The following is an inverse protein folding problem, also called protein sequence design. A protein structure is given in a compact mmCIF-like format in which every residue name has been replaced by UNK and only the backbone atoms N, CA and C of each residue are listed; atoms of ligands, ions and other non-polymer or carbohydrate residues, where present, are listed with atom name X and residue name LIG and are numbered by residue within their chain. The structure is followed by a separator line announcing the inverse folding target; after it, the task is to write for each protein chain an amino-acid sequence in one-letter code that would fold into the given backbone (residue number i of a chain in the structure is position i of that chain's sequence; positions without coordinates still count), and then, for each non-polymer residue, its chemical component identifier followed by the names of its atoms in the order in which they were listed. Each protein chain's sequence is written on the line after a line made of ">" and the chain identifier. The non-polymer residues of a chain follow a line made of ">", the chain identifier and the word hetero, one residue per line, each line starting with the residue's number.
data_IF_475834173294
#
_entry.id   IF_475834173294
#
_cell.length_a   1.000
_cell.length_b   1.000
_cell.length_c   1.000
_cell.angle_alpha   90.00
_cell.angle_beta   90.00
_cell.angle_gamma   90.00
#
_symmetry.space_group_name_H-M   'P 1'
#
loop_
_entity.id
_entity.type
_entity.pdbx_description
1 polymer ?
#
# COMPACT_ATOMS: atom_id res chain seq x y z
N UNK A 1 25.16 -9.36 37.94
CA UNK A 1 24.65 -8.11 37.05
C UNK A 1 24.31 -9.22 35.70
N UNK A 2 22.63 -9.18 35.82
CA UNK A 2 22.34 -9.33 34.77
C UNK A 2 21.88 -8.69 33.86
N UNK A 3 21.99 -8.85 32.69
CA UNK A 3 22.13 -8.10 31.41
C UNK A 3 20.64 -8.75 30.99
N UNK A 4 19.27 -7.62 31.18
CA UNK A 4 18.39 -7.90 30.79
C UNK A 4 17.99 -7.67 29.29
N UNK A 5 18.26 -8.67 28.42
CA UNK A 5 17.89 -8.85 27.01
C UNK A 5 16.73 -8.20 26.75
N UNK A 6 16.55 -7.17 26.07
CA UNK A 6 15.58 -6.48 25.94
C UNK A 6 14.85 -6.81 24.50
N UNK A 7 13.34 -7.99 24.66
CA UNK A 7 13.10 -8.59 23.61
C UNK A 7 12.27 -7.40 23.31
N UNK A 8 12.93 -7.05 22.24
CA UNK A 8 11.83 -6.20 20.86
C UNK A 8 10.75 -7.21 20.37
N UNK A 9 9.60 -6.93 20.65
CA UNK A 9 8.90 -7.45 19.93
C UNK A 9 9.02 -7.69 18.01
N UNK A 10 8.56 -8.73 17.67
CA UNK A 10 9.57 -9.15 16.41
C UNK A 10 8.57 -7.84 15.57
N UNK A 11 9.30 -7.13 14.58
CA UNK A 11 9.15 -6.18 13.69
C UNK A 11 7.69 -7.25 12.44
N UNK A 12 6.96 -5.93 12.27
CA UNK A 12 6.04 -6.71 11.39
C UNK A 12 6.03 -6.84 9.93
N UNK A 13 5.35 -7.64 9.86
CA UNK A 13 5.83 -8.54 8.40
C UNK A 13 5.25 -7.75 7.32
N UNK A 14 6.16 -7.09 6.31
CA UNK A 14 5.29 -6.01 5.17
C UNK A 14 5.09 -6.41 4.36
N UNK A 15 3.76 -7.24 3.25
CA UNK A 15 4.16 -7.15 1.79
C UNK A 15 3.52 -6.24 1.04
N UNK A 16 4.10 -6.00 -0.41
CA UNK A 16 4.19 -4.72 -1.27
C UNK A 16 3.69 -5.47 -2.04
N UNK A 17 2.65 -5.35 -2.49
CA UNK A 17 1.35 -5.23 -3.54
C UNK A 17 1.74 -4.29 -4.40
N UNK A 18 2.31 -4.62 -5.38
CA UNK A 18 2.48 -3.73 -7.29
C UNK A 18 2.10 -4.37 -8.26
N UNK A 19 2.24 -3.57 -9.19
CA UNK A 19 2.44 -3.94 -10.88
C UNK A 19 3.47 -3.65 -11.17
N UNK A 20 4.56 -5.01 -11.75
CA UNK A 20 5.78 -4.69 -12.14
C UNK A 20 6.32 -3.31 -13.46
N UNK A 21 4.95 -3.56 -14.12
CA UNK A 21 5.00 -2.82 -15.30
C UNK A 21 5.32 -0.97 -15.17
N UNK A 22 4.16 -0.75 -13.95
CA UNK A 22 4.40 0.83 -13.78
C UNK A 22 4.96 1.22 -12.16
N UNK A 23 5.28 0.28 -11.07
CA UNK A 23 5.33 0.63 -9.45
C UNK A 23 6.90 -0.14 -9.45
N UNK A 24 7.17 -1.16 -10.02
CA UNK A 24 8.79 -1.49 -10.31
C UNK A 24 9.67 -0.26 -8.99
N UNK A 25 10.15 0.63 -9.48
CA UNK A 25 11.12 1.27 -8.91
C UNK A 25 10.77 2.13 -7.81
N UNK A 26 9.62 2.28 -7.51
CA UNK A 26 9.14 2.68 -6.04
C UNK A 26 8.79 1.35 -5.03
N UNK A 27 8.71 0.65 -5.39
CA UNK A 27 8.06 -0.70 -5.06
C UNK A 27 9.85 -0.87 -3.98
N UNK A 28 10.55 -1.29 -5.32
CA UNK A 28 12.08 -1.41 -4.45
C UNK A 28 12.37 -0.73 -3.49
N UNK A 29 12.12 0.62 -4.26
CA UNK A 29 12.69 1.93 -3.08
C UNK A 29 12.00 1.70 -1.63
N UNK A 30 10.92 1.48 -1.24
CA UNK A 30 9.98 1.23 -0.31
C UNK A 30 10.77 0.43 0.57
N UNK A 31 11.10 -1.12 -0.34
CA UNK A 31 11.39 -2.33 0.21
C UNK A 31 12.48 -1.72 1.08
N UNK A 32 13.77 -1.31 0.04
CA UNK A 32 15.18 -0.84 0.38
C UNK A 32 14.76 -0.14 1.90
N UNK A 33 14.57 0.99 1.87
CA UNK A 33 14.10 1.43 2.94
C UNK A 33 13.36 1.44 3.62
N UNK A 34 12.44 0.45 3.91
CA UNK A 34 11.73 -0.26 5.11
C UNK A 34 12.35 -1.11 5.64
N UNK A 35 13.48 -1.96 5.05
CA UNK A 35 14.61 -2.76 5.66
C UNK A 35 15.84 -2.15 6.21
N UNK A 36 15.84 -1.10 5.74
CA UNK A 36 17.03 0.38 6.42
C UNK A 36 16.40 0.66 7.69
N UNK A 37 14.89 0.62 7.61
CA UNK A 37 14.12 1.04 8.92
C UNK A 37 14.29 0.05 10.24
N UNK A 38 14.17 -1.65 9.87
CA UNK A 38 14.27 -2.35 10.89
C UNK A 38 12.94 -3.39 10.18
N UNK A 39 11.98 -2.99 9.58
CA UNK A 39 11.45 -3.81 8.73
C UNK A 39 11.44 -5.55 8.25
N UNK A 40 10.49 -6.43 8.65
CA UNK A 40 10.78 -7.47 7.69
C UNK A 40 9.36 -6.74 6.33
N UNK A 41 10.64 -6.91 5.22
CA UNK A 41 9.23 -6.32 4.05
C UNK A 41 9.86 -7.11 3.11
N UNK A 42 9.11 -7.37 2.39
CA UNK A 42 8.98 -8.52 0.53
C UNK A 42 8.45 -8.04 -0.36
N UNK A 43 8.61 -7.86 -1.71
CA UNK A 43 7.68 -7.74 -2.60
C UNK A 43 6.96 -8.62 -3.33
N UNK A 44 6.15 -8.36 -3.73
CA UNK A 44 5.52 -9.50 -4.54
C UNK A 44 6.04 -9.09 -6.17
N UNK A 45 6.31 -10.81 -6.29
CA UNK A 45 7.37 -11.13 -7.48
C UNK A 45 6.64 -11.62 -8.38
N UNK A 46 5.23 -11.06 -8.77
CA UNK A 46 4.21 -11.56 -9.65
C UNK A 46 4.58 -11.91 -11.40
N UNK A 47 5.58 -11.78 -11.63
CA UNK A 47 5.78 -12.39 -13.06
C UNK A 47 7.59 -13.32 -12.43
N UNK A 48 6.97 -14.34 -12.21
CA UNK A 48 7.80 -15.88 -12.60
C UNK A 48 7.24 -16.39 -13.76
N UNK A 49 7.31 -16.83 -15.04
CA UNK A 49 6.84 -17.02 -15.82
C UNK A 49 6.04 -18.53 -15.84
N UNK A 50 4.62 -18.50 -16.34
CA UNK A 50 3.92 -19.94 -16.48
C UNK A 50 4.68 -21.09 -16.24
N UNK A 51 4.15 -21.63 -15.04
CA UNK A 51 4.22 -23.12 -14.98
C UNK A 51 4.29 -23.75 -13.99
N UNK A 52 4.85 -23.25 -12.69
CA UNK A 52 4.80 -24.19 -11.37
C UNK A 52 4.62 -23.61 -10.20
N UNK A 53 3.55 -23.38 -9.17
CA UNK A 53 3.81 -23.43 -8.05
C UNK A 53 3.72 -22.10 -6.89
N UNK A 54 3.40 -21.33 -7.72
CA UNK A 54 3.35 -19.44 -7.25
C UNK A 54 2.59 -19.56 -6.79
N UNK A 55 0.93 -19.96 -6.82
CA UNK A 55 -0.19 -19.08 -6.09
C UNK A 55 0.26 -19.49 -4.50
N UNK A 56 1.04 -20.66 -4.20
CA UNK A 56 1.04 -20.95 -2.35
C UNK A 56 1.94 -20.46 -1.69
N UNK A 57 3.17 -19.47 -2.60
CA UNK A 57 4.15 -18.23 -2.27
C UNK A 57 3.28 -17.35 -1.75
N UNK A 58 2.58 -17.05 -2.53
CA UNK A 58 2.23 -15.40 -2.70
C UNK A 58 0.83 -15.24 -1.62
N UNK A 59 0.10 -16.44 -1.69
CA UNK A 59 -1.03 -16.96 -0.35
C UNK A 59 -0.60 -17.10 0.98
N UNK A 60 0.76 -17.65 0.96
CA UNK A 60 1.49 -17.66 2.08
C UNK A 60 2.18 -16.74 3.08
N UNK A 61 2.88 -15.69 1.58
CA UNK A 61 3.07 -14.24 1.92
C UNK A 61 2.28 -13.23 2.22
N UNK A 62 0.91 -13.39 1.67
CA UNK A 62 -0.23 -12.55 2.45
C UNK A 62 -0.92 -13.35 3.98
N UNK A 63 -0.24 -14.06 3.86
CA UNK A 63 -1.12 -14.80 5.40
C UNK A 63 -0.04 -14.87 6.65
N UNK A 64 1.08 -14.48 6.26
CA UNK A 64 2.44 -14.41 7.09
C UNK A 64 2.46 -12.68 6.87
N UNK A 65 2.21 -12.39 6.18
CA UNK A 65 2.27 -10.74 6.50
C UNK A 65 1.20 -10.10 7.65
N UNK A 66 1.48 -9.17 8.32
CA UNK A 66 0.65 -8.16 9.39
C UNK A 66 0.16 -7.11 8.77
N UNK A 67 0.74 -6.66 7.72
CA UNK A 67 0.42 -5.16 6.84
C UNK A 67 1.18 -5.72 5.74
N UNK A 68 -0.19 -5.09 4.89
CA UNK A 68 -0.30 -4.98 3.39
C UNK A 68 0.12 -3.75 2.92
N UNK A 69 1.09 -3.29 1.98
CA UNK A 69 0.89 -2.08 1.22
C UNK A 69 0.44 -2.26 -0.30
N UNK A 70 -0.37 -1.70 -0.33
CA UNK A 70 -1.09 -2.00 -1.74
C UNK A 70 -0.31 -0.73 -2.96
N UNK A 71 0.14 -0.60 -3.98
CA UNK A 71 0.75 0.73 -4.27
C UNK A 71 -0.21 0.53 -5.57
N UNK A 72 -1.07 1.92 -5.74
CA UNK A 72 -2.20 1.87 -6.55
C UNK A 72 -1.28 2.68 -7.95
N UNK A 73 -1.17 1.60 -8.96
CA UNK A 73 -0.85 2.43 -10.39
C UNK A 73 -2.09 1.67 -11.55
N UNK A 74 -1.86 2.52 -12.96
CA UNK A 74 -2.78 1.58 -13.62
C UNK A 74 -2.73 0.08 -13.75
N UNK A 75 -1.17 -0.44 -13.89
CA UNK A 75 -1.14 -1.61 -14.03
C UNK A 75 -1.84 -2.43 -12.75
N UNK A 76 -1.86 -2.13 -11.79
CA UNK A 76 -2.32 -2.61 -9.89
C UNK A 76 -3.93 -2.82 -10.38
N UNK A 77 -4.51 -1.55 -10.63
CA UNK A 77 -5.92 -1.35 -10.98
C UNK A 77 -6.24 -2.28 -12.02
N UNK A 78 -5.31 -3.18 -13.27
CA UNK A 78 -6.14 -3.86 -14.29
C UNK A 78 -5.62 -5.08 -13.81
N UNK A 79 -4.11 -5.13 -12.72
CA UNK A 79 -4.02 -6.92 -12.61
C UNK A 79 -5.26 -7.79 -11.33
N UNK A 80 -5.86 -8.75 -11.69
CA UNK A 80 -6.82 -9.50 -11.50
C UNK A 80 -5.69 -10.07 -9.95
N UNK A 81 -4.76 -10.16 -10.56
CA UNK A 81 -3.82 -10.68 -9.18
C UNK A 81 -3.86 -9.96 -8.05
N UNK A 82 -3.02 -8.57 -7.96
CA UNK A 82 -3.35 -7.46 -7.30
C UNK A 82 -4.60 -7.18 -6.54
N UNK A 83 -5.49 -7.45 -7.23
CA UNK A 83 -6.92 -7.23 -6.91
C UNK A 83 -7.65 -8.30 -5.60
N UNK A 84 -6.78 -9.24 -5.96
CA UNK A 84 -7.36 -11.06 -5.19
C UNK A 84 -6.69 -10.67 -4.09
N UNK A 85 -5.37 -10.57 -4.38
CA UNK A 85 -4.39 -9.80 -3.09
C UNK A 85 -4.70 -9.18 -1.84
N UNK A 86 -5.21 -7.76 -2.63
CA UNK A 86 -5.69 -6.33 -1.92
C UNK A 86 -6.78 -7.41 -0.83
N UNK A 87 -7.81 -7.86 -1.94
CA UNK A 87 -9.19 -8.43 -1.36
C UNK A 87 -9.00 -9.73 -0.10
N UNK A 88 -7.66 -10.52 -0.65
CA UNK A 88 -7.39 -11.50 0.22
C UNK A 88 -6.61 -11.02 1.80
N UNK A 89 -6.12 -9.98 1.76
CA UNK A 89 -5.85 -8.88 2.53
C UNK A 89 -6.81 -8.80 3.90
N UNK A 90 -8.00 -7.77 2.91
CA UNK A 90 -9.32 -7.45 3.45
C UNK A 90 -9.57 -8.39 4.14
N UNK A 91 -10.30 -9.80 3.53
CA UNK A 91 -10.99 -10.59 4.43
C UNK A 91 -10.47 -11.52 5.60
N UNK A 92 -9.35 -11.71 5.41
CA UNK A 92 -7.98 -11.64 6.49
C UNK A 92 -8.01 -10.85 7.98
N UNK A 93 -8.60 -9.54 8.09
CA UNK A 93 -8.28 -8.41 8.46
C UNK A 93 -6.98 -8.31 8.66
N UNK A 94 -6.24 -8.46 7.78
CA UNK A 94 -4.94 -7.60 7.61
C UNK A 94 -4.85 -6.39 7.42
N UNK A 95 -3.63 -5.08 8.25
CA UNK A 95 -4.01 -4.15 8.04
C UNK A 95 -3.30 -3.46 6.40
N UNK A 96 -4.22 -3.14 5.80
CA UNK A 96 -4.03 -2.62 4.05
C UNK A 96 -4.00 -1.37 4.26
N UNK A 97 -2.62 -0.72 3.74
CA UNK A 97 -2.54 0.43 3.68
C UNK A 97 -1.96 0.78 1.78
N UNK A 98 -3.41 1.63 1.53
CA UNK A 98 -3.37 2.09 0.04
C UNK A 98 -2.11 2.85 0.18
N UNK A 99 -1.22 3.15 -0.96
CA UNK A 99 -0.20 4.03 -1.31
C UNK A 99 -0.40 4.51 -2.82
N UNK A 100 -1.06 5.62 -3.16
CA UNK A 100 -0.90 6.18 -4.57
C UNK A 100 0.31 6.10 -5.08
N UNK A 101 1.25 6.04 -6.20
CA UNK A 101 2.13 5.95 -6.66
C UNK A 101 1.90 6.03 -8.40
N UNK A 102 1.06 6.53 -8.83
CA UNK A 102 0.64 7.00 -10.10
C UNK A 102 -0.41 7.75 -9.61
N UNK A 103 -0.32 9.07 -10.04
CA UNK A 103 -1.10 10.52 -10.06
C UNK A 103 -2.96 10.08 -10.47
N UNK A 104 -3.00 9.75 -11.68
CA UNK A 104 -3.93 9.34 -12.60
C UNK A 104 -4.74 8.17 -12.12
N UNK A 105 -4.32 6.83 -11.75
CA UNK A 105 -4.58 5.25 -11.62
C UNK A 105 -5.80 5.56 -10.88
N UNK A 106 -6.91 4.81 -11.72
CA UNK A 106 -8.02 4.23 -11.00
C UNK A 106 -7.82 3.11 -9.58
N UNK A 107 -9.16 3.60 -9.00
CA UNK A 107 -9.36 2.61 -7.76
C UNK A 107 -9.98 1.73 -7.75
N UNK A 108 -9.66 0.67 -7.13
CA UNK A 108 -10.88 -0.46 -6.71
C UNK A 108 -11.80 0.06 -6.22
N UNK A 109 -13.21 -0.02 -6.14
CA UNK A 109 -14.51 0.09 -5.03
C UNK A 109 -14.40 -0.06 -3.52
N UNK A 110 -13.39 -0.87 -3.04
CA UNK A 110 -13.42 -1.28 -2.19
C UNK A 110 -11.67 -1.01 -1.08
N UNK A 111 -11.40 0.01 -2.18
CA UNK A 111 -10.28 1.01 -1.99
C UNK A 111 -10.62 2.68 -2.17
N UNK A 112 -11.89 2.75 -2.41
CA UNK A 112 -12.51 4.26 -2.81
C UNK A 112 -12.56 4.58 -1.40
N UNK A 113 -13.23 4.05 -0.31
CA UNK A 113 -13.48 5.07 1.16
C UNK A 113 -12.35 4.60 2.06
N UNK A 114 -11.20 4.11 1.40
CA UNK A 114 -9.88 4.10 2.57
C UNK A 114 -9.00 5.05 2.18
N UNK A 115 -8.38 6.12 3.29
CA UNK A 115 -7.32 6.88 3.20
C UNK A 115 -6.07 6.50 2.53
N UNK A 116 -5.35 7.24 2.19
CA UNK A 116 -4.12 6.71 0.72
C UNK A 116 -3.29 7.62 1.27
N UNK A 117 -1.76 7.36 1.04
CA UNK A 117 -0.48 7.89 1.12
C UNK A 117 -0.63 8.24 -0.05
N UNK A 118 -0.32 9.38 -0.83
CA UNK A 118 0.38 10.17 -2.59
C UNK A 118 1.39 10.35 -2.67
N UNK A 119 2.33 9.11 -2.90
CA UNK A 119 3.43 8.53 -3.16
C UNK A 119 3.89 9.26 -4.70
N UNK A 120 2.81 9.61 -5.40
CA UNK A 120 3.26 9.76 -7.15
C UNK A 120 3.84 11.53 -6.97
N UNK A 121 3.85 11.99 -6.32
CA UNK A 121 5.16 13.36 -6.13
C UNK A 121 6.42 12.90 -5.40
N UNK A 122 7.41 12.00 -6.59
CA UNK A 122 9.06 11.76 -5.76
C UNK A 122 9.72 13.01 -4.90
N UNK A 123 9.36 14.10 -4.91
CA UNK A 123 9.92 15.62 -4.19
C UNK A 123 8.84 15.21 -2.78
N UNK A 124 8.31 14.65 -2.57
CA UNK A 124 7.76 14.59 -1.20
C UNK A 124 7.88 13.22 -0.72
N UNK A 125 8.47 12.20 -1.41
CA UNK A 125 9.17 10.64 -0.59
C UNK A 125 9.35 10.49 0.82
N UNK A 126 10.44 11.74 1.18
CA UNK A 126 11.17 11.89 2.43
C UNK A 126 10.27 11.83 3.47
N UNK A 127 8.74 13.17 3.40
CA UNK A 127 8.28 13.40 4.36
C UNK A 127 6.85 11.95 4.20
N UNK A 128 6.70 11.60 2.89
CA UNK A 128 5.22 11.07 3.12
C UNK A 128 6.06 9.43 3.58
N UNK A 129 7.43 9.04 3.63
CA UNK A 129 8.06 7.96 4.39
C UNK A 129 8.09 7.68 5.53
N UNK A 130 8.29 8.72 6.24
CA UNK A 130 7.84 9.07 7.56
C UNK A 130 6.66 8.88 8.43
N UNK A 131 5.78 9.46 7.51
CA UNK A 131 4.41 9.41 7.82
C UNK A 131 3.81 7.91 7.37
N UNK A 132 4.68 7.31 6.41
CA UNK A 132 4.51 5.61 6.39
C UNK A 132 4.92 4.77 7.48
N UNK A 133 6.47 5.50 8.17
CA UNK A 133 6.66 4.23 9.37
C UNK A 133 5.41 4.83 10.75
N UNK A 134 5.04 6.18 10.76
CA UNK A 134 4.39 6.52 11.99
C UNK A 134 3.09 5.77 11.73
N UNK A 135 2.26 5.44 10.57
CA UNK A 135 1.27 4.43 10.52
C UNK A 135 1.58 3.25 10.57
N UNK A 136 2.90 2.63 10.28
CA UNK A 136 3.10 1.43 10.39
C UNK A 136 3.06 0.68 11.96
N UNK A 137 3.48 2.00 12.91
CA UNK A 137 4.15 1.87 14.19
C UNK A 137 2.63 1.78 15.32
N UNK A 138 1.61 3.14 14.59
CA UNK A 138 0.66 3.02 15.27
C UNK A 138 -0.86 2.45 14.76
N UNK A 139 -0.44 1.79 13.57
CA UNK A 139 -2.12 1.87 12.97
C UNK A 139 -3.14 2.88 12.36
N UNK A 140 -2.88 4.31 13.25
CA UNK A 140 -3.68 5.73 13.23
C UNK A 140 -2.84 6.51 11.76
N UNK A 141 -3.43 6.86 10.82
CA UNK A 141 -3.58 8.06 9.47
C UNK A 141 -3.23 9.14 10.45
N UNK A 142 -2.05 9.61 10.14
CA UNK A 142 -1.70 10.97 10.34
C UNK A 142 -2.72 12.02 10.13
N UNK A 143 -3.63 12.75 10.72
CA UNK A 143 -4.51 13.05 9.96
C UNK A 143 -4.17 14.35 8.69
N UNK A 144 -2.86 14.66 9.15
CA UNK A 144 -2.43 15.55 7.63
C UNK A 144 -2.95 14.99 6.39
N UNK A 145 -3.20 13.60 6.27
CA UNK A 145 -3.13 12.80 4.87
C UNK A 145 -4.61 12.62 4.38
N UNK A 146 -5.30 12.88 4.90
CA UNK A 146 -6.82 12.94 4.59
C UNK A 146 -6.90 13.69 3.35
N UNK A 147 -6.43 13.24 2.50
CA UNK A 147 -7.11 13.61 1.13
C UNK A 147 -8.54 13.13 0.95
N UNK A 148 -9.78 13.39 1.57
CA UNK A 148 -10.94 13.32 1.15
C UNK A 148 -11.11 13.78 -0.03
N UNK A 149 -11.88 13.12 -0.88
CA UNK A 149 -12.58 14.04 -2.06
C UNK A 149 -13.60 14.37 -1.94
N UNK A 150 -12.96 15.68 -0.92
CA UNK A 150 -14.56 16.64 -0.69
C UNK A 150 -13.92 17.77 -1.78
N UNK A 151 -14.08 17.30 -2.94
CA UNK A 151 -14.55 19.09 -3.90
C UNK A 151 -14.22 18.44 -4.98
N UNK A 152 -15.56 18.01 -5.60
CA UNK A 152 -16.68 18.00 -6.90
C UNK A 152 -17.81 18.06 -6.41
N UNK A 153 -18.40 19.54 -6.16
CA UNK A 153 -19.54 19.82 -5.93
C UNK A 153 -19.32 20.94 -7.48
N UNK A 154 -20.34 20.08 -8.11
CA UNK A 154 -20.86 20.47 -9.51
C UNK A 154 -21.71 21.75 -8.94
N UNK A 155 -21.35 22.96 -9.73
CA UNK A 155 -22.68 23.83 -8.94
C UNK A 155 -23.74 23.73 -9.46
N UNK A 156 -24.83 23.97 -9.19
CA UNK A 156 -25.99 23.98 -10.17
C UNK A 156 -26.17 24.92 -11.19
N UNK A 157 -26.26 24.75 -12.20
CA UNK A 157 -26.51 25.55 -13.09
C UNK A 157 -27.67 26.08 -12.85
N UNK A 158 -27.87 27.78 -12.30
CA UNK A 158 -28.83 28.44 -12.48
C UNK A 158 -29.59 28.32 -13.57
N UNK A 159 -30.33 27.24 -14.30
CA UNK A 159 -30.84 27.53 -15.67
C UNK A 159 -32.55 28.88 -15.10
N UNK A 160 -31.91 30.29 -15.61
CA UNK A 160 -32.59 31.37 -15.59
C UNK A 160 -33.88 31.07 -17.05
N UNK A 161 -34.61 30.48 -16.75
CA UNK A 161 -35.75 30.58 -17.75
C UNK A 161 -36.50 32.18 -17.95
N UNK A 162 -37.21 32.26 -18.72
CA UNK A 162 -36.94 33.71 -19.52
C UNK A 162 -39.06 33.72 -18.74
#
# INVERSE_FOLDING_TARGET
>A
MTEQIQHQPPSPKIFISYAREDARDIAIRLRDDLIDSGHDTWLDLSEIAAGASWSWDIEAAIESADIVLALMSQGSYVSEICRAEQQRALRKNKRLIPLMVQSDADRPLYLENMNYLDFSNPTRYGELFRDLLGYIATGQIPKRLTRTLQQGAAQPLAVHLP
#
